data_IF_864613716390
#
_entry.id   IF_864613716390
#
_cell.length_a   1.000
_cell.length_b   1.000
_cell.length_c   1.000
_cell.angle_alpha   90.00
_cell.angle_beta   90.00
_cell.angle_gamma   90.00
#
_symmetry.space_group_name_H-M   'P 1'
#
loop_
_entity.id
_entity.type
_entity.pdbx_description
1 polymer ?
#
# COMPACT_ATOMS: atom_id res chain seq x y z
N UNK A 1 -0.27 -11.13 7.11
CA UNK A 1 0.31 -11.22 5.89
C UNK A 1 2.12 -11.21 6.21
N UNK A 2 2.66 -9.93 6.48
CA UNK A 2 3.19 -9.84 6.58
C UNK A 2 4.46 -10.64 7.34
N UNK A 3 3.84 -11.49 8.65
CA UNK A 3 4.12 -12.86 8.89
C UNK A 3 4.18 -14.07 8.17
N UNK A 4 3.41 -14.02 7.14
CA UNK A 4 3.22 -15.10 6.59
C UNK A 4 4.68 -15.04 5.27
N UNK A 5 4.47 -14.06 4.70
CA UNK A 5 5.34 -13.70 4.03
C UNK A 5 6.69 -13.57 4.07
N UNK A 6 7.06 -13.42 5.85
CA UNK A 6 8.55 -13.39 6.20
C UNK A 6 8.97 -14.72 5.57
N UNK A 7 8.02 -16.31 6.02
CA UNK A 7 8.58 -17.40 5.64
C UNK A 7 8.42 -17.95 4.42
N UNK A 8 8.37 -17.03 3.02
CA UNK A 8 8.62 -17.53 1.71
C UNK A 8 9.89 -16.69 1.30
N UNK A 9 10.89 -17.74 1.17
CA UNK A 9 12.05 -17.67 1.09
C UNK A 9 12.75 -16.83 -0.60
N UNK A 10 11.45 -16.87 -1.22
CA UNK A 10 11.90 -15.91 -2.88
C UNK A 10 11.00 -14.73 -2.81
N UNK A 11 10.37 -13.97 -1.66
CA UNK A 11 9.58 -13.42 -1.59
C UNK A 11 10.78 -11.74 -0.89
N UNK A 12 11.39 -11.01 -1.53
CA UNK A 12 11.51 -9.82 -1.05
C UNK A 12 10.46 -8.95 -0.64
N UNK A 13 10.33 -8.36 0.83
CA UNK A 13 9.03 -7.50 0.99
C UNK A 13 9.19 -5.81 1.39
N UNK A 14 8.98 -5.45 0.74
CA UNK A 14 9.17 -3.56 1.15
C UNK A 14 7.99 -3.21 1.30
N UNK A 15 8.03 -2.46 2.56
CA UNK A 15 6.93 -1.81 3.78
C UNK A 15 7.15 -1.03 3.71
N UNK A 16 5.94 0.02 3.81
CA UNK A 16 5.62 1.46 3.63
C UNK A 16 4.36 1.56 4.89
N UNK A 17 4.36 2.22 5.95
CA UNK A 17 3.53 2.80 7.05
C UNK A 17 3.36 3.82 6.85
N UNK A 18 2.12 4.28 6.24
CA UNK A 18 1.72 5.75 6.65
C UNK A 18 1.38 6.21 7.86
N UNK A 19 1.28 7.43 8.13
CA UNK A 19 1.35 8.15 9.73
C UNK A 19 -0.13 7.79 10.45
N UNK A 20 -1.55 7.55 9.76
CA UNK A 20 -2.48 7.13 10.00
C UNK A 20 -2.35 5.30 10.42
N UNK A 21 -1.73 4.68 9.60
CA UNK A 21 -1.58 3.03 9.78
C UNK A 21 -0.70 2.71 11.16
N UNK A 22 0.35 3.88 11.60
CA UNK A 22 0.76 3.54 12.87
C UNK A 22 -0.40 3.91 13.82
N UNK A 23 -0.91 4.82 13.71
CA UNK A 23 -2.39 5.06 14.79
C UNK A 23 -2.96 3.62 14.86
N UNK A 24 -3.54 3.18 13.56
CA UNK A 24 -4.73 2.11 13.71
C UNK A 24 -3.45 1.21 14.48
N UNK A 25 -2.36 0.56 14.11
CA UNK A 25 -1.56 -0.43 14.74
C UNK A 25 -2.19 -0.36 16.24
N UNK A 26 -1.38 0.88 17.01
CA UNK A 26 -1.19 0.94 18.08
C UNK A 26 -2.60 1.06 18.70
N UNK A 27 -3.82 1.34 18.23
CA UNK A 27 -5.23 1.42 19.07
C UNK A 27 -5.90 0.14 18.78
N UNK A 28 -5.55 -1.04 17.60
CA UNK A 28 -5.86 -2.58 17.12
C UNK A 28 -5.47 -3.60 17.67
N UNK A 29 -4.05 -3.43 17.68
CA UNK A 29 -3.13 -4.54 18.00
C UNK A 29 -1.79 -4.32 19.44
N UNK A 30 -1.65 -5.57 19.83
CA UNK A 30 -0.50 -5.05 20.76
C UNK A 30 0.92 -5.12 20.38
N UNK A 31 0.86 -5.03 18.86
CA UNK A 31 2.41 -4.68 18.13
C UNK A 31 2.50 -3.27 17.98
N UNK A 32 4.07 -3.54 18.15
CA UNK A 32 4.46 -2.20 18.22
C UNK A 32 5.18 -1.70 16.79
N UNK A 33 5.05 -0.81 15.94
CA UNK A 33 5.50 -0.16 14.93
C UNK A 33 7.16 -0.77 14.23
N UNK A 34 7.84 -1.47 15.38
CA UNK A 34 9.42 -1.94 15.23
C UNK A 34 8.75 -3.07 15.20
N UNK A 35 7.89 -3.89 15.72
CA UNK A 35 7.79 -5.41 15.60
C UNK A 35 7.45 -5.58 13.79
N UNK A 36 6.34 -4.68 13.92
CA UNK A 36 6.14 -4.65 12.41
C UNK A 36 7.09 -4.41 11.21
N UNK A 37 7.74 -3.50 11.57
CA UNK A 37 8.81 -3.46 10.55
C UNK A 37 9.97 -4.49 10.82
N UNK A 38 10.16 -5.22 11.58
CA UNK A 38 10.94 -6.05 11.53
C UNK A 38 10.30 -7.37 11.11
N UNK A 39 8.98 -7.19 10.21
CA UNK A 39 8.56 -8.65 9.68
C UNK A 39 8.98 -8.33 8.16
N UNK A 40 9.18 -7.33 7.77
CA UNK A 40 9.68 -6.67 6.24
C UNK A 40 10.91 -6.87 6.19
N UNK A 41 11.69 -7.16 4.83
CA UNK A 41 13.07 -7.27 4.54
C UNK A 41 13.79 -5.60 4.52
N UNK A 42 12.75 -4.59 3.97
CA UNK A 42 13.17 -3.64 3.47
C UNK A 42 12.08 -2.39 4.19
N UNK A 43 12.06 -1.44 5.09
CA UNK A 43 11.57 -0.24 5.45
C UNK A 43 11.72 1.07 4.56
N UNK A 44 10.67 1.52 3.83
CA UNK A 44 10.84 2.82 3.60
C UNK A 44 9.76 3.96 4.33
N UNK A 45 9.79 5.46 4.40
CA UNK A 45 10.01 6.44 5.37
C UNK A 45 8.66 6.72 3.92
N UNK A 46 7.63 7.11 4.77
CA UNK A 46 6.32 6.80 3.51
C UNK A 46 6.43 8.60 3.15
N UNK A 47 6.97 9.30 3.45
CA UNK A 47 7.48 10.38 2.89
C UNK A 47 8.71 10.79 1.59
N UNK A 48 9.47 10.03 2.19
CA UNK A 48 10.68 9.44 0.90
C UNK A 48 10.02 9.05 -0.15
N UNK A 49 9.88 10.37 -1.01
CA UNK A 49 9.52 9.82 -2.83
C UNK A 49 11.06 9.47 -3.25
N UNK A 50 12.34 9.62 -2.80
CA UNK A 50 13.31 8.88 -3.61
C UNK A 50 13.86 7.61 -3.41
N UNK A 51 12.58 6.92 -2.37
CA UNK A 51 12.84 5.48 -2.47
C UNK A 51 12.99 4.64 -3.45
N UNK A 52 13.55 3.37 -3.49
CA UNK A 52 13.48 2.65 -4.87
C UNK A 52 12.48 2.10 -5.62
N UNK A 53 11.27 1.71 -4.81
CA UNK A 53 9.72 1.58 -4.96
C UNK A 53 9.33 2.78 -5.84
N UNK A 54 9.34 4.15 -5.80
CA UNK A 54 8.54 5.24 -6.41
C UNK A 54 9.33 4.97 -8.02
N UNK A 55 10.52 4.31 -8.36
CA UNK A 55 10.80 4.09 -9.55
C UNK A 55 10.30 2.50 -10.62
N UNK A 56 9.68 2.74 -11.78
CA UNK A 56 9.16 1.58 -12.37
C UNK A 56 10.55 0.65 -12.91
N UNK A 57 11.59 1.20 -12.68
CA UNK A 57 12.76 0.51 -13.66
C UNK A 57 13.64 -0.52 -12.00
N UNK A 58 12.71 -0.16 -10.81
CA UNK A 58 12.62 -1.21 -9.71
C UNK A 58 11.85 -1.97 -10.05
N UNK A 59 12.20 -3.31 -10.19
CA UNK A 59 11.18 -4.69 -10.56
C UNK A 59 10.30 -5.09 -9.57
N UNK A 60 9.51 -5.42 -8.89
CA UNK A 60 8.75 -5.63 -7.99
C UNK A 60 7.45 -6.67 -8.77
N UNK A 61 7.05 -7.48 -7.94
CA UNK A 61 6.04 -8.85 -8.37
C UNK A 61 4.69 -8.11 -8.24
N UNK A 62 4.70 -6.91 -7.16
CA UNK A 62 3.30 -6.02 -7.46
C UNK A 62 3.42 -5.34 -6.15
N UNK A 63 2.01 -5.17 -5.57
CA UNK A 63 1.89 -4.21 -4.72
C UNK A 63 0.84 -4.58 -3.64
N UNK A 64 0.48 -4.76 -2.37
CA UNK A 64 -0.84 -5.03 -1.74
C UNK A 64 -0.61 -4.08 -0.58
N UNK A 65 -2.04 -3.18 -0.65
CA UNK A 65 -2.08 -2.37 0.49
C UNK A 65 -2.97 -2.91 1.69
N UNK A 66 -2.96 -2.84 2.85
CA UNK A 66 -3.88 -3.99 3.80
C UNK A 66 -3.36 -3.54 5.25
N UNK A 67 -4.30 -2.70 5.66
CA UNK A 67 -5.68 -2.37 5.18
C UNK A 67 -5.66 -1.14 3.92
N UNK A 68 -6.54 -1.07 3.28
CA UNK A 68 -6.25 0.28 2.36
C UNK A 68 -7.45 1.29 2.71
N UNK A 69 -7.33 2.27 2.71
CA UNK A 69 -8.35 3.53 3.42
C UNK A 69 -8.83 4.42 2.52
N UNK A 70 -10.06 4.96 2.27
CA UNK A 70 -10.81 5.70 1.29
C UNK A 70 -9.95 6.98 0.92
N UNK A 71 -9.66 7.00 1.44
CA UNK A 71 -8.31 8.42 1.04
C UNK A 71 -7.49 8.07 -0.08
N UNK A 72 -6.26 6.81 0.92
CA UNK A 72 -5.57 5.99 0.03
C UNK A 72 -6.26 5.49 -1.56
N UNK A 73 -7.34 5.25 -1.40
CA UNK A 73 -7.71 4.61 -2.58
C UNK A 73 -7.97 5.65 -3.67
N UNK A 74 -8.88 6.74 -2.84
CA UNK A 74 -9.41 7.86 -3.77
C UNK A 74 -7.98 8.79 -4.25
N UNK A 75 -6.55 9.15 -3.78
CA UNK A 75 -5.39 9.24 -3.62
C UNK A 75 -5.02 8.34 -4.93
N UNK A 76 -5.18 7.17 -5.23
CA UNK A 76 -4.29 6.16 -6.16
C UNK A 76 -5.27 6.51 -7.58
N UNK A 77 -6.56 6.73 -7.94
CA UNK A 77 -7.39 6.44 -8.46
C UNK A 77 -7.84 7.67 -9.27
N UNK A 78 -6.82 9.06 -8.58
CA UNK A 78 -6.59 10.25 -9.51
C UNK A 78 -5.57 10.46 -9.70
N UNK A 79 -4.94 9.55 -9.65
CA UNK A 79 -2.99 9.40 -9.47
C UNK A 79 -2.59 10.87 -8.60
N UNK A 80 -3.19 10.94 -7.56
CA UNK A 80 -2.54 12.16 -6.71
C UNK A 80 -1.42 11.11 -6.11
N UNK A 81 -0.42 11.73 -6.19
CA UNK A 81 1.49 10.86 -5.56
C UNK A 81 1.63 11.95 -5.08
N UNK A 82 1.06 12.02 -3.53
CA UNK A 82 1.40 12.97 -2.28
C UNK A 82 2.15 12.50 -1.15
N UNK A 83 2.62 11.16 -1.64
CA UNK A 83 3.97 10.88 -0.95
C UNK A 83 4.66 9.20 -1.18
N UNK A 84 5.43 8.47 -0.79
CA UNK A 84 6.08 7.15 -1.49
C UNK A 84 4.35 5.83 -1.61
N UNK A 85 3.28 6.08 -1.01
CA UNK A 85 2.70 5.24 -0.80
C UNK A 85 2.23 5.20 -1.55
N UNK A 86 1.11 6.38 -2.32
CA UNK A 86 0.11 6.46 -3.51
C UNK A 86 1.15 6.55 -5.18
N UNK A 87 2.48 7.15 -4.79
CA UNK A 87 3.51 7.08 -5.92
C UNK A 87 3.79 5.69 -6.22
N UNK A 88 3.91 4.69 -5.21
CA UNK A 88 4.12 2.93 -5.58
C UNK A 88 3.46 2.81 -6.17
N UNK A 89 2.24 2.66 -5.41
CA UNK A 89 0.93 2.42 -6.71
C UNK A 89 0.39 2.46 -7.65
N UNK A 90 0.67 3.59 -8.14
CA UNK A 90 0.52 4.71 -9.47
C UNK A 90 1.79 4.22 -10.24
N UNK A 91 3.23 4.09 -9.89
CA UNK A 91 4.33 2.63 -10.49
C UNK A 91 3.66 1.61 -10.74
N UNK A 92 3.05 0.53 -9.71
CA UNK A 92 3.15 -0.76 -10.19
C UNK A 92 1.99 -0.52 -11.04
N UNK A 93 1.09 0.35 -10.82
CA UNK A 93 -0.47 0.66 -11.92
C UNK A 93 -0.08 0.98 -13.52
N UNK A 94 0.86 2.04 -13.65
CA UNK A 94 1.43 2.52 -14.79
C UNK A 94 2.62 1.39 -15.39
N UNK A 95 2.91 0.60 -14.86
CA UNK A 95 4.39 -1.33 -15.27
C UNK A 95 3.35 -2.18 -15.55
N UNK A 96 2.01 -1.74 -15.44
CA UNK A 96 1.10 -3.34 -15.57
C UNK A 96 1.19 -4.21 -14.71
N UNK A 97 1.90 -3.71 -13.24
CA UNK A 97 2.14 -4.86 -12.15
C UNK A 97 0.60 -5.02 -11.77
N UNK A 98 0.45 -6.24 -10.56
CA UNK A 98 -0.92 -6.57 -9.47
C UNK A 98 -0.52 -5.26 -8.81
N UNK A 99 -1.91 -4.63 -8.73
CA UNK A 99 -1.76 -4.04 -7.63
C UNK A 99 -3.26 -4.67 -6.50
N UNK A 100 -3.20 -4.96 -5.35
CA UNK A 100 -4.37 -5.43 -4.69
C UNK A 100 -4.64 -4.61 -3.53
N UNK A 101 -6.18 -3.98 -3.26
CA UNK A 101 -6.33 -3.09 -2.47
C UNK A 101 -7.23 -3.98 -1.70
N UNK A 102 -7.21 -4.29 -0.37
CA UNK A 102 -7.70 -4.46 0.78
C UNK A 102 -8.59 -3.32 1.60
N UNK A 103 -9.86 -2.90 1.06
CA UNK A 103 -10.21 -1.83 1.04
C UNK A 103 -11.48 -1.81 2.33
N UNK A 104 -11.46 -1.26 3.39
CA UNK A 104 -11.64 -1.39 4.63
C UNK A 104 -12.77 0.18 4.95
N UNK A 105 -13.47 -0.20 4.83
CA UNK A 105 -14.88 1.25 5.06
C UNK A 105 -16.51 0.71 5.46
N UNK A 106 -16.79 0.86 6.20
CA UNK A 106 -18.42 0.16 6.61
C UNK A 106 -19.87 1.79 7.02
N UNK A 107 -20.72 2.18 6.47
CA UNK A 107 -21.12 1.92 5.07
C UNK A 107 -20.40 2.42 3.72
N UNK A 108 -20.65 1.64 2.63
CA UNK A 108 -19.81 2.70 1.57
C UNK A 108 -21.34 3.44 1.17
N UNK A 109 -20.67 4.90 0.95
CA UNK A 109 -21.69 5.95 0.38
C UNK A 109 -21.31 5.78 -1.62
N UNK A 110 -21.78 6.61 -2.53
CA UNK A 110 -21.89 6.44 -3.89
C UNK A 110 -20.63 6.31 -3.90
N UNK A 111 -20.19 7.59 -3.59
CA UNK A 111 -19.07 8.40 -3.83
C UNK A 111 -17.50 7.61 -3.58
N UNK A 112 -17.53 6.13 -2.61
CA UNK A 112 -16.80 5.38 -2.41
C UNK A 112 -17.21 4.07 -3.32
N UNK A 113 -18.28 3.69 -3.89
CA UNK A 113 -18.43 2.61 -4.73
C UNK A 113 -17.52 2.96 -6.47
N UNK A 114 -18.01 4.66 -6.64
CA UNK A 114 -17.23 5.38 -7.78
C UNK A 114 -15.74 5.02 -7.69
N UNK A 115 -15.12 4.95 -6.53
CA UNK A 115 -13.92 5.13 -6.60
C UNK A 115 -13.20 3.70 -7.29
N UNK A 116 -14.07 2.54 -6.15
CA UNK A 116 -13.60 0.86 -6.29
C UNK A 116 -14.08 0.60 -8.10
N UNK A 117 -15.11 1.29 -8.50
CA UNK A 117 -15.12 0.69 -9.90
C UNK A 117 -13.78 1.40 -10.80
N UNK A 118 -13.59 2.64 -10.22
CA UNK A 118 -12.28 3.32 -11.56
C UNK A 118 -11.57 2.75 -10.64
N UNK A 119 -11.04 2.29 -9.76
CA UNK A 119 -9.99 1.70 -9.32
C UNK A 119 -9.53 -0.02 -9.80
N UNK A 120 -10.94 -0.96 -10.31
CA UNK A 120 -10.99 -2.02 -10.98
C UNK A 120 -10.69 -1.59 -12.42
N UNK A 121 -11.08 -0.41 -13.30
CA UNK A 121 -11.13 -0.11 -14.39
C UNK A 121 -9.71 0.20 -14.94
N UNK A 122 -8.88 0.72 -13.41
CA UNK A 122 -7.08 1.14 -13.75
C UNK A 122 -6.76 -0.31 -13.38
N UNK A 123 -7.06 -1.37 -13.56
CA UNK A 123 -5.94 -2.73 -13.36
C UNK A 123 -5.75 -3.08 -12.16
N UNK A 124 -6.33 -2.45 -10.41
CA UNK A 124 -6.17 -2.62 -9.55
C UNK A 124 -7.50 -3.86 -9.01
#
# INVERSE_FOLDING_TARGET
MLQVLRDVPDIETHLILSQAARQTLAMETDYSVREVQALADVVHDARDIAASISSGSFKTAGMVILPCSMKTLSGIVHSYTDGLLTRAADVVLKERRPLVLCVRETPFHLGHLRLLVQAAELGA
#
